data_IF_396844415897
#
_entry.id   IF_396844415897
#
_cell.length_a   1.000
_cell.length_b   1.000
_cell.length_c   1.000
_cell.angle_alpha   90.00
_cell.angle_beta   90.00
_cell.angle_gamma   90.00
#
_symmetry.space_group_name_H-M   'P 1'
#
loop_
_entity.id
_entity.type
_entity.pdbx_description
1 polymer ?
#
# COMPACT_ATOMS: atom_id res chain seq x y z
N UNK A 1 -10.35 13.35 -0.03
CA UNK A 1 -11.83 12.93 -0.53
C UNK A 1 -12.35 12.67 0.22
N UNK A 2 -13.80 12.76 0.98
CA UNK A 2 -14.54 11.81 2.08
C UNK A 2 -15.63 11.20 1.46
N UNK A 3 -15.59 9.70 1.76
CA UNK A 3 -16.70 9.71 1.17
C UNK A 3 -18.23 9.74 1.27
N UNK A 4 -18.25 10.98 2.18
CA UNK A 4 -19.71 11.65 2.60
C UNK A 4 -19.85 13.35 1.89
N UNK A 5 -18.33 13.37 0.89
CA UNK A 5 -18.65 14.63 0.49
C UNK A 5 -19.05 14.93 -0.84
N UNK A 6 -19.62 16.06 -1.14
CA UNK A 6 -19.92 16.67 -2.12
C UNK A 6 -19.09 16.14 -3.55
N UNK A 7 -17.56 16.24 -2.96
CA UNK A 7 -16.37 16.57 -4.21
C UNK A 7 -16.60 14.71 -4.32
N UNK A 8 -16.91 13.43 -3.74
CA UNK A 8 -16.89 12.68 -3.93
C UNK A 8 -18.16 11.99 -4.62
N UNK A 9 -19.43 12.75 -4.74
CA UNK A 9 -20.34 12.38 -5.62
C UNK A 9 -19.92 13.26 -6.77
N UNK A 10 -19.87 13.89 -7.24
CA UNK A 10 -19.25 14.59 -8.39
C UNK A 10 -18.56 13.44 -9.03
N UNK A 11 -17.40 13.01 -8.34
CA UNK A 11 -16.26 12.15 -9.19
C UNK A 11 -16.81 11.12 -9.33
N UNK A 12 -17.88 10.39 -8.35
CA UNK A 12 -18.53 9.35 -9.03
C UNK A 12 -19.71 9.37 -10.47
N UNK A 13 -20.34 10.62 -10.49
CA UNK A 13 -20.74 11.31 -11.28
C UNK A 13 -20.11 11.80 -12.88
N UNK A 14 -19.23 11.97 -12.76
CA UNK A 14 -18.03 11.73 -13.71
C UNK A 14 -17.69 10.25 -14.34
N UNK A 15 -16.95 9.73 -13.07
CA UNK A 15 -16.67 8.33 -13.29
C UNK A 15 -17.45 7.06 -13.93
N UNK A 16 -18.55 7.35 -13.63
CA UNK A 16 -19.49 6.21 -14.07
C UNK A 16 -20.11 6.20 -15.46
N UNK A 17 -20.67 7.45 -15.77
CA UNK A 17 -20.60 7.53 -17.25
C UNK A 17 -19.60 7.02 -18.19
N UNK A 18 -18.04 7.65 -17.82
CA UNK A 18 -16.74 7.90 -18.69
C UNK A 18 -16.68 6.10 -18.66
N UNK A 19 -16.52 5.39 -17.58
CA UNK A 19 -16.38 3.86 -17.23
C UNK A 19 -17.42 3.16 -18.19
N UNK A 20 -18.55 3.40 -17.81
CA UNK A 20 -19.62 2.23 -18.74
C UNK A 20 -20.06 2.49 -20.35
N UNK A 21 -19.46 4.05 -20.81
CA UNK A 21 -19.57 4.49 -21.86
C UNK A 21 -17.47 3.60 -22.83
N UNK A 22 -16.88 3.62 -22.30
CA UNK A 22 -15.63 2.73 -22.49
C UNK A 22 -15.79 1.33 -22.72
N UNK A 23 -14.69 0.74 -23.57
CA UNK A 23 -14.57 -0.42 -23.72
C UNK A 23 -13.54 -1.43 -22.92
N UNK A 24 -13.63 -2.71 -22.40
CA UNK A 24 -12.77 -3.00 -21.37
C UNK A 24 -11.82 -2.92 -21.27
N UNK A 25 -10.97 -2.47 -22.20
CA UNK A 25 -8.96 -2.22 -21.93
C UNK A 25 -9.40 -0.57 -21.94
N UNK A 26 -9.97 0.32 -21.94
CA UNK A 26 -10.14 1.58 -21.58
C UNK A 26 -10.88 1.72 -20.13
N UNK A 27 -11.54 0.72 -19.77
CA UNK A 27 -12.40 0.90 -18.51
C UNK A 27 -11.17 0.84 -17.22
N UNK A 28 -10.27 -0.18 -18.02
CA UNK A 28 -9.08 -0.42 -16.73
C UNK A 28 -8.59 0.59 -16.47
N UNK A 29 -7.71 1.59 -17.49
CA UNK A 29 -7.25 2.48 -17.47
C UNK A 29 -8.00 3.86 -16.61
N UNK A 30 -9.04 4.11 -17.15
CA UNK A 30 -9.81 4.91 -16.49
C UNK A 30 -10.13 4.40 -15.12
N UNK A 31 -10.04 3.16 -14.36
CA UNK A 31 -10.81 3.35 -12.96
C UNK A 31 -9.15 3.36 -12.47
N UNK A 32 -8.11 2.97 -13.15
CA UNK A 32 -6.50 3.79 -12.94
C UNK A 32 -6.22 4.45 -12.25
N UNK A 33 -6.45 5.60 -13.64
CA UNK A 33 -6.49 6.99 -13.49
C UNK A 33 -7.47 7.40 -12.33
N UNK A 34 -8.48 7.09 -12.50
CA UNK A 34 -9.27 7.85 -10.88
C UNK A 34 -8.85 7.24 -9.98
N UNK A 35 -8.38 6.38 -9.62
CA UNK A 35 -7.89 5.55 -8.19
C UNK A 35 -6.91 6.52 -7.72
N UNK A 36 -6.19 7.02 -8.55
CA UNK A 36 -4.78 7.75 -8.74
C UNK A 36 -5.05 8.77 -8.28
N UNK A 37 -5.68 9.26 -9.09
CA UNK A 37 -6.22 10.93 -8.65
C UNK A 37 -6.98 10.51 -7.27
N UNK A 38 -8.00 9.70 -6.81
CA UNK A 38 -8.52 9.92 -5.35
C UNK A 38 -7.22 10.01 -4.50
N UNK A 39 -6.20 8.75 -4.59
CA UNK A 39 -5.47 9.09 -3.61
C UNK A 39 -4.68 9.85 -3.62
N UNK A 40 -4.46 10.49 -4.75
CA UNK A 40 -3.61 12.13 -5.12
C UNK A 40 -4.15 13.17 -4.53
N UNK A 41 -5.38 13.36 -4.21
CA UNK A 41 -6.50 14.45 -3.58
C UNK A 41 -6.15 13.93 -2.00
N UNK A 42 -5.46 13.29 -1.63
CA UNK A 42 -5.74 13.24 0.04
C UNK A 42 -3.85 13.31 0.18
N UNK A 43 -2.59 13.00 -0.30
CA UNK A 43 -1.69 13.81 -0.38
C UNK A 43 -0.80 12.71 -1.41
N UNK A 44 -0.47 13.88 -2.14
CA UNK A 44 0.41 13.21 -3.51
C UNK A 44 1.94 13.17 -3.05
N UNK A 45 1.99 13.59 -2.33
CA UNK A 45 3.87 12.88 -1.19
C UNK A 45 3.82 11.37 -1.32
N UNK A 46 2.58 10.96 -1.20
CA UNK A 46 2.83 9.62 -0.46
C UNK A 46 2.48 8.52 -2.02
N UNK A 47 2.12 8.89 -2.99
CA UNK A 47 2.23 8.14 -3.98
C UNK A 47 3.18 7.77 -4.80
N UNK A 48 4.63 8.46 -4.55
CA UNK A 48 5.77 7.42 -4.85
C UNK A 48 6.00 6.37 -3.83
N UNK A 49 5.52 6.42 -2.83
CA UNK A 49 5.97 5.52 -1.34
C UNK A 49 4.69 4.19 -1.96
N UNK A 50 3.86 4.76 -2.49
CA UNK A 50 2.41 3.41 -3.07
C UNK A 50 3.43 3.06 -3.75
N UNK A 51 3.98 3.48 -4.82
CA UNK A 51 4.03 2.90 -5.74
C UNK A 51 5.70 1.94 -5.77
N UNK A 52 6.38 2.43 -4.99
CA UNK A 52 7.61 1.35 -4.59
C UNK A 52 6.91 0.03 -3.54
N UNK A 53 5.94 0.66 -2.76
CA UNK A 53 5.68 -0.78 -1.97
C UNK A 53 4.75 -1.57 -3.35
N UNK A 54 4.16 -1.24 -4.30
CA UNK A 54 3.84 -1.94 -5.89
C UNK A 54 4.90 -2.54 -6.20
N UNK A 55 5.93 -2.01 -6.64
CA UNK A 55 7.09 -2.30 -7.49
C UNK A 55 7.87 -3.47 -6.65
N UNK A 56 8.13 -3.67 -5.25
CA UNK A 56 9.24 -4.39 -4.87
C UNK A 56 7.66 -5.61 -4.28
N UNK A 57 5.99 -6.03 -4.41
CA UNK A 57 5.78 -6.70 -3.93
C UNK A 57 5.47 -7.44 -5.31
N UNK A 58 5.37 -6.46 -6.45
CA UNK A 58 5.11 -7.45 -7.84
C UNK A 58 6.29 -7.94 -8.42
N UNK A 59 7.05 -7.72 -8.45
CA UNK A 59 8.80 -8.36 -8.67
C UNK A 59 9.13 -9.26 -7.83
N UNK A 60 9.09 -8.87 -6.30
CA UNK A 60 9.08 -10.25 -5.38
C UNK A 60 8.08 -11.50 -5.57
N UNK A 61 7.16 -11.33 -6.25
CA UNK A 61 5.80 -11.95 -6.68
C UNK A 61 6.65 -12.93 -7.69
N UNK A 62 7.05 -11.76 -8.67
CA UNK A 62 7.37 -12.63 -9.95
C UNK A 62 8.52 -13.78 -9.61
N UNK A 63 9.17 -13.25 -9.15
CA UNK A 63 10.49 -14.03 -9.02
C UNK A 63 10.11 -15.45 -8.05
N UNK A 64 9.26 -15.11 -6.76
CA UNK A 64 8.76 -16.12 -5.90
C UNK A 64 8.72 -17.01 -7.04
N UNK A 65 7.82 -16.91 -7.96
CA UNK A 65 6.98 -17.70 -8.83
C UNK A 65 7.71 -18.66 -9.85
N UNK A 66 8.75 -17.53 -10.25
CA UNK A 66 9.96 -18.47 -11.30
C UNK A 66 11.22 -18.89 -10.58
N UNK A 67 11.00 -18.91 -9.36
CA UNK A 67 11.89 -19.91 -8.56
C UNK A 67 11.89 -21.04 -8.19
N UNK A 68 13.28 -21.94 -8.70
CA UNK A 68 12.86 -23.47 -8.43
C UNK A 68 13.40 -24.05 -7.09
N UNK A 69 14.03 -23.26 -6.80
CA UNK A 69 14.72 -23.86 -5.54
C UNK A 69 14.22 -22.78 -4.09
N UNK A 70 13.79 -23.74 -3.03
CA UNK A 70 12.94 -23.28 -1.57
C UNK A 70 13.77 -22.03 -1.03
N UNK A 71 15.38 -21.93 -0.99
CA UNK A 71 15.51 -20.93 -0.40
C UNK A 71 15.76 -19.60 -1.23
N UNK A 72 15.98 -19.72 -2.46
CA UNK A 72 15.19 -18.34 -3.32
C UNK A 72 14.22 -18.07 -2.87
N UNK A 73 12.69 -18.55 -2.99
CA UNK A 73 11.87 -18.29 -2.54
C UNK A 73 11.78 -17.70 -1.22
N UNK A 74 12.16 -18.39 -0.28
CA UNK A 74 11.80 -17.72 0.91
C UNK A 74 13.15 -16.45 0.71
N UNK A 75 13.91 -16.59 0.29
CA UNK A 75 14.55 -15.05 0.10
C UNK A 75 14.26 -14.18 -0.25
N UNK A 76 13.10 -13.85 -1.68
CA UNK A 76 12.58 -13.08 -2.32
C UNK A 76 11.31 -12.87 -1.18
N UNK A 77 10.73 -13.53 -1.03
CA UNK A 77 9.24 -13.50 0.48
C UNK A 77 9.80 -12.72 1.34
N UNK A 78 10.76 -12.89 2.23
CA UNK A 78 11.68 -12.14 3.06
C UNK A 78 12.31 -10.97 2.43
N UNK A 79 12.12 -10.40 1.62
CA UNK A 79 12.28 -8.91 1.08
C UNK A 79 11.01 -8.45 0.83
N UNK A 80 10.43 -9.17 0.46
CA UNK A 80 8.58 -8.57 0.33
C UNK A 80 7.62 -7.76 1.41
N UNK A 81 8.24 -9.19 2.71
CA UNK A 81 8.14 -8.61 4.47
C UNK A 81 8.64 -7.76 4.81
N UNK A 82 9.97 -7.63 4.47
CA UNK A 82 10.73 -6.74 5.79
C UNK A 82 10.39 -4.85 4.40
N UNK A 83 10.27 -5.15 2.85
CA UNK A 83 9.93 -3.53 2.91
C UNK A 83 8.34 -3.32 2.88
N UNK A 84 7.75 -4.00 3.17
CA UNK A 84 5.92 -3.90 3.24
C UNK A 84 5.57 -3.75 4.72
N UNK A 85 6.32 -4.44 5.32
CA UNK A 85 6.21 -4.27 7.25
C UNK A 85 6.79 -3.21 7.56
N UNK A 86 8.32 -3.31 6.83
CA UNK A 86 8.92 -2.07 7.57
C UNK A 86 8.21 -0.40 7.38
N UNK A 87 8.05 -0.16 5.74
CA UNK A 87 7.09 0.73 5.66
C UNK A 87 5.90 1.07 6.71
N UNK A 88 5.36 -0.21 6.78
CA UNK A 88 4.03 0.17 7.92
C UNK A 88 4.52 0.58 8.79
N UNK A 89 5.63 -0.43 9.69
CA UNK A 89 6.38 0.05 10.93
C UNK A 89 6.93 1.35 10.86
N UNK A 90 7.38 1.91 10.26
CA UNK A 90 8.08 3.28 9.96
C UNK A 90 6.71 4.35 10.14
N UNK A 91 6.10 4.46 9.17
CA UNK A 91 4.84 5.46 9.36
C UNK A 91 3.77 5.55 10.02
N UNK A 92 3.33 3.92 10.96
CA UNK A 92 2.57 3.86 11.68
C UNK A 92 3.38 3.73 13.36
N UNK A 93 4.37 3.55 13.95
CA UNK A 93 5.14 3.19 15.25
C UNK A 93 5.97 4.42 14.89
N UNK A 94 6.75 5.26 14.05
CA UNK A 94 7.88 5.77 14.58
C UNK A 94 7.96 6.99 15.80
N UNK A 95 6.48 7.52 15.82
CA UNK A 95 6.13 8.68 16.66
C UNK A 95 6.12 7.51 17.90
N UNK A 96 5.51 6.42 18.38
CA UNK A 96 5.06 5.59 19.16
C UNK A 96 6.50 5.14 19.84
N UNK A 97 7.91 4.39 19.61
CA UNK A 97 9.00 4.23 19.45
C UNK A 97 9.73 5.32 19.96
N UNK A 98 9.52 6.28 19.76
CA UNK A 98 10.34 7.85 19.74
C UNK A 98 9.88 8.10 21.25
N UNK A 99 8.34 7.86 21.44
CA UNK A 99 8.06 8.27 22.84
C UNK A 99 8.63 7.27 23.64
N UNK A 100 8.54 5.59 23.41
CA UNK A 100 9.20 5.14 24.57
C UNK A 100 10.69 5.40 24.62
N UNK A 101 11.52 5.64 23.54
CA UNK A 101 12.66 6.01 23.58
C UNK A 101 12.91 7.05 24.79
N UNK A 102 11.97 8.18 24.87
CA UNK A 102 12.02 9.21 25.83
C UNK A 102 11.44 9.23 27.12
N UNK A 103 10.99 8.25 26.98
CA UNK A 103 10.19 7.56 28.50
C UNK A 103 11.39 7.26 28.74
N UNK A 104 12.12 6.05 28.36
CA UNK A 104 13.37 5.80 29.22
C UNK A 104 14.21 6.48 29.20
N UNK A 105 14.61 7.11 28.92
CA UNK A 105 16.11 8.42 29.14
C UNK A 105 15.55 8.99 30.13
N UNK A 106 14.26 9.80 30.39
CA UNK A 106 13.73 10.47 31.58
C UNK A 106 13.76 9.05 32.50
N UNK A 107 13.90 7.95 32.55
CA UNK A 107 14.16 6.72 33.68
C UNK A 107 15.32 6.75 34.09
N UNK A 108 16.51 6.64 33.25
CA UNK A 108 17.79 6.57 33.04
C UNK A 108 18.58 8.12 33.73
N UNK A 109 17.77 9.32 33.92
CA UNK A 109 17.73 10.43 34.59
C UNK A 109 18.95 10.77 33.52
N UNK A 110 18.76 10.82 31.91
CA UNK A 110 19.91 11.41 30.97
C UNK A 110 18.82 12.16 30.95
N UNK A 111 19.72 13.40 30.66
CA UNK A 111 19.57 14.97 30.42
C UNK A 111 18.82 15.04 29.01
N UNK A 112 17.47 14.97 29.30
CA UNK A 112 16.73 15.65 27.56
C UNK A 112 16.98 16.75 27.09
N UNK A 113 17.67 17.04 25.79
CA UNK A 113 17.41 18.64 25.26
C UNK A 113 15.94 18.58 24.88
N UNK A 114 15.27 19.71 25.17
CA UNK A 114 13.89 19.81 25.63
C UNK A 114 13.53 20.15 23.88
N UNK A 115 14.22 19.92 22.70
CA UNK A 115 13.47 19.70 21.84
C UNK A 115 13.15 18.22 20.92
N UNK A 116 12.80 17.48 21.92
CA UNK A 116 12.30 16.20 21.31
C UNK A 116 10.82 16.11 20.93
N UNK A 117 10.43 16.83 18.96
CA UNK A 117 9.60 17.08 18.95
C UNK A 117 9.24 15.59 17.91
N UNK A 118 8.45 14.52 18.57
CA UNK A 118 8.36 14.00 17.58
C UNK A 118 8.16 13.90 15.88
N UNK A 119 8.59 12.72 15.08
CA UNK A 119 9.02 13.05 13.53
C UNK A 119 7.58 13.91 13.08
N UNK A 120 6.06 13.41 13.35
CA UNK A 120 5.63 13.97 12.70
C UNK A 120 4.88 12.92 11.74
N UNK A 121 5.92 12.47 11.18
CA UNK A 121 5.38 10.99 10.22
C UNK A 121 4.05 11.49 9.81
N UNK A 122 3.28 11.93 8.82
CA UNK A 122 1.99 11.64 8.64
C UNK A 122 1.29 10.66 8.08
N UNK A 123 0.53 9.65 8.53
CA UNK A 123 0.57 8.10 8.60
C UNK A 123 -0.44 8.05 6.65
N UNK A 124 0.03 7.89 6.29
CA UNK A 124 -0.32 7.49 4.53
C UNK A 124 -1.76 6.82 4.67
N UNK A 125 -3.14 7.47 3.94
CA UNK A 125 -4.22 6.74 4.11
C UNK A 125 -4.02 5.29 3.05
N UNK A 126 -4.30 4.46 4.18
CA UNK A 126 -4.91 2.99 3.53
C UNK A 126 -3.46 1.78 3.47
N UNK A 127 -2.21 2.61 3.91
CA UNK A 127 -1.01 2.21 4.06
C UNK A 127 -1.35 0.75 4.82
N UNK A 128 -1.87 0.48 5.79
CA UNK A 128 -1.84 -0.90 6.71
C UNK A 128 -2.91 -1.58 5.43
N UNK A 129 -3.77 -1.12 4.85
CA UNK A 129 -4.79 -2.13 3.89
C UNK A 129 -3.84 -2.77 2.65
N UNK A 130 -3.07 -1.80 2.03
CA UNK A 130 -2.71 -1.87 1.21
C UNK A 130 -0.82 -2.75 0.97
N UNK A 131 -0.79 -2.83 2.30
CA UNK A 131 0.17 -3.87 2.88
C UNK A 131 -0.07 -5.01 3.04
N UNK A 132 -1.57 -5.34 3.74
CA UNK A 132 -1.71 -6.12 4.06
C UNK A 132 -2.19 -6.90 2.91
N UNK A 133 -2.64 -6.50 2.07
CA UNK A 133 -3.11 -6.75 0.54
C UNK A 133 -2.29 -7.22 -0.18
N UNK A 134 -0.48 -6.37 -0.21
CA UNK A 134 0.23 -6.91 -0.77
C UNK A 134 1.25 -8.31 -0.32
N UNK A 135 0.98 -8.55 1.00
CA UNK A 135 1.57 -9.65 1.97
C UNK A 135 0.82 -10.84 1.43
N UNK A 136 -1.01 -10.62 2.13
CA UNK A 136 -1.75 -11.66 1.09
C UNK A 136 -1.46 -12.67 0.49
N UNK A 137 -1.47 -11.41 -0.99
CA UNK A 137 -0.68 -11.80 -2.46
C UNK A 137 0.45 -12.61 -2.65
N UNK A 138 1.63 -11.70 -2.04
CA UNK A 138 2.83 -12.76 -2.11
C UNK A 138 3.01 -13.91 -1.31
N UNK A 139 2.26 -14.08 0.00
CA UNK A 139 2.06 -15.32 0.27
C UNK A 139 1.18 -16.51 -0.38
N UNK A 140 0.30 -15.89 -1.07
CA UNK A 140 -0.74 -17.21 -1.90
C UNK A 140 0.16 -17.53 -2.90
N UNK A 141 1.19 -16.65 -3.55
CA UNK A 141 2.03 -17.04 -4.59
C UNK A 141 3.17 -17.94 -4.07
N UNK A 142 3.88 -17.48 -2.67
CA UNK A 142 4.61 -18.55 -2.23
C UNK A 142 3.96 -19.79 -2.00
N UNK A 143 2.62 -19.52 -1.88
CA UNK A 143 1.96 -21.18 -1.20
C UNK A 143 1.49 -21.94 -2.34
N UNK A 144 1.60 -21.28 -3.70
CA UNK A 144 1.56 -22.00 -5.01
C UNK A 144 -0.29 -22.07 -5.21
N UNK A 145 -0.95 -21.05 -4.73
CA UNK A 145 -1.98 -20.90 -4.58
C UNK A 145 -2.97 -20.09 -5.50
N UNK A 146 -1.73 -19.22 -6.07
CA UNK A 146 -2.21 -17.99 -7.22
C UNK A 146 -0.98 -18.08 -7.87
N UNK A 147 -1.23 -17.64 -9.34
CA UNK A 147 0.19 -17.37 -10.18
C UNK A 147 -0.19 -16.15 -10.04
N UNK A 148 1.29 -15.35 -10.48
CA UNK A 148 1.17 -13.78 -10.29
C UNK A 148 0.99 -12.89 -11.49
N UNK A 149 0.62 -12.12 -11.29
CA UNK A 149 0.12 -10.89 -12.27
C UNK A 149 1.14 -10.67 -13.31
N UNK A 150 1.59 -10.79 -14.66
CA UNK A 150 2.68 -11.06 -14.77
C UNK A 150 2.32 -8.68 -15.34
N UNK A 151 1.42 -8.03 -15.84
CA UNK A 151 1.54 -7.30 -15.93
C UNK A 151 1.27 -6.14 -14.96
N UNK A 152 2.18 -5.08 -14.52
CA UNK A 152 2.15 -4.69 -13.32
C UNK A 152 1.55 -3.18 -13.25
N UNK A 153 0.86 -2.76 -14.84
CA UNK A 153 -0.68 -2.05 -14.39
C UNK A 153 -1.59 -2.16 -13.87
N UNK A 154 -2.45 -4.05 -14.11
CA UNK A 154 -3.17 -5.08 -14.24
C UNK A 154 -2.98 -4.87 -12.52
N UNK A 155 -1.85 -5.44 -11.65
CA UNK A 155 -1.67 -5.65 -10.34
C UNK A 155 -1.67 -4.04 -9.64
N UNK A 156 -1.23 -2.93 -10.56
CA UNK A 156 -1.13 -1.75 -9.38
C UNK A 156 -2.74 -1.45 -9.46
N UNK A 157 -3.55 -1.89 -10.14
CA UNK A 157 -5.03 -1.20 -10.31
C UNK A 157 -5.90 -2.23 -9.14
N UNK A 158 -5.71 -3.44 -8.86
CA UNK A 158 -6.10 -4.18 -8.03
C UNK A 158 -5.88 -3.97 -6.63
N UNK A 159 -4.03 -3.20 -6.34
CA UNK A 159 -4.07 -2.34 -5.29
C UNK A 159 -4.69 -1.58 -4.87
N UNK A 160 -4.80 -0.59 -6.05
CA UNK A 160 -4.96 1.34 -5.86
C UNK A 160 -6.30 1.07 -6.12
N UNK A 161 -7.16 -0.06 -6.30
CA UNK A 161 -8.50 0.32 -6.46
C UNK A 161 -9.35 1.25 -5.25
N UNK A 162 -9.97 2.20 -5.42
CA UNK A 162 -10.25 3.36 -4.35
C UNK A 162 -11.56 3.38 -3.66
N UNK A 163 -12.22 2.23 -4.22
CA UNK A 163 -13.52 1.73 -3.13
C UNK A 163 -12.83 0.97 -2.00
N UNK A 164 -11.68 0.12 -2.26
CA UNK A 164 -10.89 -0.61 -1.31
C UNK A 164 -10.03 0.06 -0.32
N UNK A 165 -9.37 0.90 -0.71
CA UNK A 165 -8.08 1.44 -0.19
C UNK A 165 -9.00 2.29 1.27
N UNK A 166 -10.05 2.60 0.94
CA UNK A 166 -10.54 3.16 2.06
C UNK A 166 -11.98 2.54 2.89
N UNK A 167 -12.31 1.41 2.59
CA UNK A 167 -13.43 0.86 3.33
C UNK A 167 -14.13 -1.20 2.69
N UNK A 168 -12.78 -1.20 1.99
CA UNK A 168 -13.07 -2.27 1.50
C UNK A 168 -12.59 -3.80 2.78
N UNK A 169 -12.88 -4.76 2.64
CA UNK A 169 -12.14 -6.14 3.36
C UNK A 169 -11.50 -6.22 2.59
N UNK A 170 -10.38 -6.89 3.11
CA UNK A 170 -8.84 -7.31 2.56
C UNK A 170 -9.02 -8.32 1.64
N UNK A 171 -8.97 -8.31 0.26
CA UNK A 171 -9.61 -9.13 -1.06
C UNK A 171 -8.54 -9.61 -1.04
N UNK A 172 -8.37 -11.32 -1.39
CA UNK A 172 -7.86 -12.08 -2.13
C UNK A 172 -7.79 -12.07 -3.51
N UNK A 173 -6.88 -11.99 -4.21
CA UNK A 173 -6.55 -11.94 -5.49
C UNK A 173 -7.11 -14.07 -6.00
N UNK A 174 -8.41 -14.12 -5.79
CA UNK A 174 -8.31 -15.32 -6.49
C UNK A 174 -9.42 -15.26 -7.27
#
# INVERSE_FOLDING_TARGET
MLFNSLQYFLFLIILLPIFFLSNGRNQKKILFLFSLYFYSCLKIVFVPLLFFSFLVTHFTSLFIYRSETGKKKNFYLLISLVVNLGLLFLFKYADFIRSIENDILILLGIPIQSNFEPWGLILPLGISFYTFQALAYTIDIYRGKLKPEENFFDFSLFLLFFPQLVAGPIMRAS
#
